data_IF_908316057379
#
_entry.id   IF_908316057379
#
_cell.length_a   1.000
_cell.length_b   1.000
_cell.length_c   1.000
_cell.angle_alpha   90.00
_cell.angle_beta   90.00
_cell.angle_gamma   90.00
#
_symmetry.space_group_name_H-M   'P 1'
#
loop_
_entity.id
_entity.type
_entity.pdbx_description
1 polymer ?
#
# COMPACT_ATOMS: atom_id res chain seq x y z
N UNK A 1 10.61 -4.08 6.46
CA UNK A 1 9.80 -5.09 6.31
C UNK A 1 10.64 -6.34 6.42
N UNK A 2 10.66 -7.07 7.03
CA UNK A 2 11.80 -8.06 7.66
C UNK A 2 11.39 -9.91 7.10
N UNK A 3 10.11 -9.81 6.43
CA UNK A 3 9.82 -11.24 6.18
C UNK A 3 10.15 -11.18 5.08
N UNK A 4 11.01 -13.12 4.81
CA UNK A 4 11.72 -13.00 3.59
C UNK A 4 13.21 -13.06 3.75
N UNK A 5 13.55 -11.87 4.41
CA UNK A 5 14.99 -11.55 4.71
C UNK A 5 15.92 -12.08 6.09
N UNK A 6 14.82 -11.01 7.05
CA UNK A 6 15.45 -11.60 8.49
C UNK A 6 14.79 -12.33 9.03
N UNK A 7 13.32 -12.37 8.75
CA UNK A 7 12.59 -13.44 9.13
C UNK A 7 11.96 -14.76 8.18
N UNK A 8 12.40 -15.70 8.27
CA UNK A 8 12.23 -16.74 7.26
C UNK A 8 10.44 -16.87 7.83
N UNK A 9 9.94 -17.88 6.14
CA UNK A 9 8.31 -18.38 6.13
C UNK A 9 8.05 -18.87 7.95
N UNK A 10 8.64 -19.59 8.65
CA UNK A 10 7.66 -20.03 9.59
C UNK A 10 7.72 -18.92 10.55
N UNK A 11 9.32 -18.00 10.90
CA UNK A 11 8.96 -17.55 11.56
C UNK A 11 7.70 -15.91 11.29
N UNK A 12 7.44 -15.80 9.93
CA UNK A 12 6.72 -14.68 9.90
C UNK A 12 5.53 -15.08 10.28
N UNK A 13 4.91 -16.52 9.87
CA UNK A 13 3.82 -16.89 10.26
C UNK A 13 3.32 -17.12 11.21
N UNK A 14 4.21 -16.87 12.42
CA UNK A 14 3.95 -17.02 13.45
C UNK A 14 4.00 -15.33 14.43
N UNK A 15 4.57 -14.95 13.71
CA UNK A 15 4.56 -13.35 13.98
C UNK A 15 3.31 -12.92 13.46
N UNK A 16 2.27 -13.27 11.98
CA UNK A 16 1.17 -12.95 11.25
C UNK A 16 -0.27 -14.19 12.71
N UNK A 17 -0.15 -14.69 13.20
CA UNK A 17 -0.06 -15.93 14.12
C UNK A 17 -0.48 -14.91 15.52
N UNK A 18 0.45 -14.29 16.05
CA UNK A 18 0.93 -13.30 16.99
C UNK A 18 -0.33 -12.36 17.23
N UNK A 19 -0.08 -11.79 16.44
CA UNK A 19 -0.80 -10.75 15.81
C UNK A 19 -2.15 -10.36 15.72
N UNK A 20 -2.81 -11.73 14.95
CA UNK A 20 -3.98 -12.00 14.79
C UNK A 20 -4.64 -12.21 16.01
N UNK A 21 -3.95 -13.64 16.57
CA UNK A 21 -4.75 -13.81 18.07
C UNK A 21 -4.42 -12.82 18.65
N UNK A 22 -4.35 -12.27 19.07
CA UNK A 22 -4.40 -10.54 19.77
C UNK A 22 -5.48 -9.40 19.48
N UNK A 23 -5.92 -9.56 18.16
CA UNK A 23 -7.00 -8.76 17.58
C UNK A 23 -6.47 -7.76 16.64
N UNK A 24 -5.37 -7.97 16.05
CA UNK A 24 -5.07 -7.62 14.98
C UNK A 24 -5.57 -8.15 13.83
N UNK A 25 -6.01 -7.23 12.42
CA UNK A 25 -6.43 -7.44 11.61
C UNK A 25 -5.60 -6.93 10.06
N UNK A 26 -4.89 -5.63 10.28
CA UNK A 26 -4.25 -5.13 9.23
C UNK A 26 -2.63 -5.42 8.84
N UNK A 27 -3.08 -6.12 7.75
CA UNK A 27 -1.22 -6.30 7.48
C UNK A 27 -0.59 -5.69 5.83
N UNK A 28 0.12 -4.90 6.09
CA UNK A 28 1.26 -4.03 5.53
C UNK A 28 2.29 -4.76 4.64
N UNK A 29 2.19 -4.92 3.39
CA UNK A 29 3.21 -5.65 2.92
C UNK A 29 3.81 -4.63 1.58
N UNK A 30 4.48 -5.03 0.81
CA UNK A 30 4.88 -4.32 -0.74
C UNK A 30 5.49 -4.99 -1.51
N UNK A 31 4.73 -4.91 -3.05
CA UNK A 31 5.84 -5.92 -4.21
C UNK A 31 7.12 -5.64 -3.78
N UNK A 32 7.93 -4.60 -3.48
CA UNK A 32 9.12 -4.58 -3.68
C UNK A 32 9.71 -5.37 -1.94
N UNK A 33 8.99 -5.71 -1.19
CA UNK A 33 10.16 -5.83 -0.15
C UNK A 33 10.62 -7.71 0.13
N UNK A 34 11.77 -7.56 -0.10
CA UNK A 34 12.52 -8.81 -0.11
C UNK A 34 12.55 -9.59 -1.26
N UNK A 35 12.18 -8.46 -2.53
CA UNK A 35 11.67 -9.25 -4.11
C UNK A 35 10.91 -9.42 -4.45
N UNK A 36 9.33 -9.26 -3.91
CA UNK A 36 8.10 -10.12 -3.84
C UNK A 36 8.17 -11.08 -2.78
N UNK A 37 9.11 -11.68 -1.95
CA UNK A 37 9.02 -12.85 -0.77
C UNK A 37 8.33 -12.64 0.35
N UNK A 38 8.28 -11.03 0.73
CA UNK A 38 7.09 -10.76 1.67
C UNK A 38 5.33 -11.27 1.71
N UNK A 39 5.04 -10.71 0.49
CA UNK A 39 4.05 -11.06 -0.16
C UNK A 39 3.87 -13.14 -0.08
N UNK A 40 4.54 -13.32 -0.82
CA UNK A 40 4.16 -15.16 -1.16
C UNK A 40 4.16 -15.85 0.01
N UNK A 41 4.89 -15.36 1.31
CA UNK A 41 4.74 -15.81 2.56
C UNK A 41 3.49 -15.41 3.37
N UNK A 42 3.21 -14.20 2.97
CA UNK A 42 1.50 -14.23 3.58
C UNK A 42 0.34 -14.11 3.07
N UNK A 43 0.50 -14.75 1.28
CA UNK A 43 -0.59 -15.27 0.39
C UNK A 43 -0.56 -16.59 1.09
N UNK A 44 0.78 -17.39 1.42
CA UNK A 44 0.55 -18.79 1.80
C UNK A 44 0.10 -18.58 3.46
N UNK A 45 0.08 -17.93 3.99
CA UNK A 45 -0.45 -17.82 5.72
C UNK A 45 -1.93 -17.20 5.50
N UNK A 46 -2.72 -16.61 4.28
CA UNK A 46 -3.70 -16.48 4.45
C UNK A 46 -4.67 -17.53 3.94
N UNK A 47 -3.99 -17.97 2.97
CA UNK A 47 -4.87 -19.77 2.23
C UNK A 47 -5.49 -19.84 3.61
N UNK A 48 -4.80 -20.12 4.95
CA UNK A 48 -5.48 -20.82 5.33
C UNK A 48 -6.15 -19.99 6.80
N UNK A 49 -6.97 -19.21 6.12
CA UNK A 49 -7.36 -18.13 6.92
C UNK A 49 -8.56 -17.45 6.43
N UNK A 50 -9.69 -16.99 7.20
CA UNK A 50 -10.69 -16.71 6.24
C UNK A 50 -10.47 -15.33 6.11
N UNK A 51 -10.43 -15.09 4.87
CA UNK A 51 -9.85 -14.22 4.21
C UNK A 51 -11.25 -12.34 4.41
N UNK A 52 -11.94 -12.36 4.65
CA UNK A 52 -12.70 -11.55 4.96
C UNK A 52 -12.43 -10.96 6.89
N UNK A 53 -11.77 -12.13 7.44
CA UNK A 53 -11.23 -11.63 8.83
C UNK A 53 -9.87 -10.57 8.47
N UNK A 54 -9.48 -10.36 7.27
CA UNK A 54 -8.11 -9.74 7.54
C UNK A 54 -8.18 -8.36 6.75
N UNK A 55 -7.37 -7.23 6.75
CA UNK A 55 -6.97 -6.42 5.97
C UNK A 55 -6.16 -5.99 5.64
N UNK A 56 -5.66 -6.92 3.76
CA UNK A 56 -4.68 -6.90 3.62
C UNK A 56 -3.81 -5.74 2.72
N UNK A 57 -3.36 -5.03 3.10
CA UNK A 57 -2.42 -4.06 2.11
C UNK A 57 -1.46 -3.98 1.54
N UNK A 58 -1.10 -3.40 0.49
CA UNK A 58 0.15 -3.52 -0.09
C UNK A 58 0.34 -2.44 -1.08
N UNK A 59 1.68 -2.34 -2.02
CA UNK A 59 1.79 -1.21 -2.58
C UNK A 59 2.75 -1.37 -4.06
N UNK A 60 2.82 -0.42 -4.84
CA UNK A 60 3.13 -0.53 -5.95
C UNK A 60 3.66 0.78 -6.34
N UNK A 61 4.73 0.61 -6.54
CA UNK A 61 5.56 2.02 -7.33
C UNK A 61 7.29 1.71 -7.69
N UNK A 62 8.00 0.94 -6.91
CA UNK A 62 8.96 1.05 -6.90
C UNK A 62 9.51 -0.39 -8.24
N UNK A 63 10.82 -0.19 -8.54
CA UNK A 63 11.39 -1.58 -9.35
C UNK A 63 11.28 -2.60 -9.02
N UNK A 64 10.60 -3.46 -9.21
CA UNK A 64 10.30 -5.31 -8.82
C UNK A 64 11.54 -5.61 -9.40
N UNK A 65 11.97 -5.42 -10.85
CA UNK A 65 12.97 -6.39 -11.80
C UNK A 65 13.64 -5.64 -12.27
N UNK A 66 14.80 -6.07 -13.56
CA UNK A 66 15.33 -5.58 -14.65
C UNK A 66 14.45 -4.92 -16.01
N UNK A 67 13.54 -5.24 -15.60
CA UNK A 67 12.59 -4.50 -17.12
C UNK A 67 12.07 -3.13 -16.78
N UNK A 68 12.58 -2.55 -18.14
CA UNK A 68 12.31 -1.24 -17.88
C UNK A 68 10.88 -0.24 -17.23
N UNK A 69 9.85 -1.22 -17.94
CA UNK A 69 8.72 -0.92 -17.82
C UNK A 69 7.86 -1.33 -15.97
N UNK A 70 9.04 -1.86 -15.33
CA UNK A 70 8.49 -2.41 -14.13
C UNK A 70 9.22 -1.59 -12.93
N UNK A 71 8.66 -0.05 -12.87
CA UNK A 71 8.70 0.94 -12.22
C UNK A 71 7.47 1.93 -12.41
N UNK A 72 7.04 3.22 -11.62
CA UNK A 72 6.44 4.12 -11.73
C UNK A 72 5.08 3.64 -11.52
N UNK A 73 4.15 5.08 -12.04
CA UNK A 73 2.75 4.68 -11.84
C UNK A 73 2.15 4.72 -12.86
N UNK A 74 2.88 4.81 -13.80
CA UNK A 74 2.38 3.91 -15.37
C UNK A 74 0.83 3.66 -15.00
N UNK A 75 -0.17 3.50 -15.84
CA UNK A 75 -1.36 2.53 -15.99
C UNK A 75 -1.02 1.29 -16.19
N UNK A 76 0.02 0.89 -17.08
CA UNK A 76 0.49 0.00 -17.74
C UNK A 76 0.86 -0.89 -16.51
N UNK A 77 2.18 -0.28 -15.83
CA UNK A 77 2.49 -1.15 -14.61
C UNK A 77 2.11 -1.51 -13.51
N UNK A 78 0.83 -0.43 -12.92
CA UNK A 78 0.23 -0.39 -12.01
C UNK A 78 -0.91 -1.62 -11.84
N UNK A 79 -1.23 -1.72 -13.20
CA UNK A 79 -2.07 -3.11 -13.74
C UNK A 79 -1.19 -4.47 -13.53
N UNK A 80 -0.30 -4.25 -13.82
CA UNK A 80 0.71 -5.61 -13.92
C UNK A 80 1.16 -6.01 -12.60
N UNK A 81 1.85 -5.05 -11.70
CA UNK A 81 2.19 -5.23 -10.42
C UNK A 81 1.05 -5.19 -9.63
N UNK A 82 -0.24 -4.99 -9.44
CA UNK A 82 -1.62 -5.24 -8.60
C UNK A 82 -1.42 -6.52 -9.19
N UNK A 83 -1.66 -7.11 -10.44
CA UNK A 83 -1.91 -8.61 -10.67
C UNK A 83 -0.98 -9.87 -10.28
N UNK A 84 0.71 -9.56 -10.16
CA UNK A 84 1.11 -10.21 -9.44
C UNK A 84 1.20 -9.97 -7.92
N UNK A 85 0.94 -8.91 -7.57
CA UNK A 85 0.52 -8.89 -6.01
C UNK A 85 -0.68 -9.92 -5.72
N UNK A 86 -1.66 -9.90 -6.26
CA UNK A 86 -2.66 -10.92 -6.16
C UNK A 86 -2.49 -12.00 -6.35
N UNK A 87 -1.29 -12.85 -7.49
CA UNK A 87 -0.81 -14.16 -7.36
C UNK A 87 -0.20 -14.77 -6.43
N UNK A 88 0.99 -13.29 -5.66
CA UNK A 88 1.49 -13.77 -4.84
C UNK A 88 0.56 -13.81 -3.63
N UNK A 89 0.04 -12.84 -3.44
CA UNK A 89 -0.80 -12.65 -1.49
C UNK A 89 -1.95 -14.20 -1.99
N UNK A 90 -2.42 -14.57 -2.86
CA UNK A 90 -3.34 -15.81 -3.02
C UNK A 90 -4.60 -15.30 -3.22
N UNK A 91 -5.21 -14.39 -3.24
CA UNK A 91 -5.98 -13.58 -3.23
C UNK A 91 -6.87 -12.99 -4.40
N UNK A 92 -8.02 -12.83 -4.48
CA UNK A 92 -9.25 -12.06 -5.97
C UNK A 92 -8.80 -10.77 -5.75
N UNK A 93 -8.17 -10.59 -4.28
CA UNK A 93 -8.78 -8.46 -3.88
C UNK A 93 -7.74 -8.34 -3.05
N UNK A 94 -7.30 -7.24 -2.61
CA UNK A 94 -6.30 -6.32 -2.28
C UNK A 94 -7.28 -5.53 -1.33
N UNK A 95 -7.35 -5.22 0.03
CA UNK A 95 -8.34 -3.93 0.75
C UNK A 95 -7.46 -2.86 0.56
N UNK A 96 -6.29 -2.73 0.23
CA UNK A 96 -5.82 -1.29 0.56
C UNK A 96 -4.68 -1.31 -0.52
N UNK A 97 -5.07 -1.10 -1.53
CA UNK A 97 -3.66 -0.34 -2.20
C UNK A 97 -3.13 0.97 -2.23
N UNK A 98 -1.58 0.84 -1.88
CA UNK A 98 -1.09 2.13 -1.53
C UNK A 98 -0.17 2.16 -3.15
N UNK A 99 -0.28 3.80 -3.16
CA UNK A 99 0.87 4.40 -4.00
C UNK A 99 2.05 4.19 -3.41
N UNK A 100 3.25 3.77 -3.40
CA UNK A 100 4.21 3.64 -2.40
C UNK A 100 4.97 5.14 -2.23
N UNK A 101 5.10 5.68 -3.02
CA UNK A 101 5.65 6.71 -3.34
C UNK A 101 5.35 7.84 -4.38
N UNK A 102 5.78 9.50 -4.34
CA UNK A 102 5.32 10.16 -5.69
C UNK A 102 6.26 9.56 -7.09
N UNK A 103 5.48 9.94 -8.03
CA UNK A 103 6.31 9.56 -9.58
C UNK A 103 5.62 10.59 -10.32
N UNK A 104 6.68 11.58 -10.60
CA UNK A 104 6.87 12.59 -11.22
C UNK A 104 6.46 12.48 -12.89
N UNK A 105 7.26 11.43 -13.20
CA UNK A 105 7.28 10.99 -14.78
C UNK A 105 5.46 10.49 -14.93
N UNK A 106 4.34 10.06 -14.21
CA UNK A 106 3.32 9.45 -14.59
C UNK A 106 2.04 11.16 -14.42
N UNK A 107 1.53 10.94 -15.64
CA UNK A 107 0.36 11.92 -14.96
C UNK A 107 -0.36 11.49 -13.80
N UNK A 108 -0.79 12.19 -13.05
CA UNK A 108 -2.24 12.02 -11.97
C UNK A 108 -3.28 11.44 -12.28
N UNK A 109 -3.73 11.78 -13.84
CA UNK A 109 -5.05 11.21 -14.59
C UNK A 109 -4.62 10.13 -14.93
N UNK A 110 -3.57 9.71 -15.58
CA UNK A 110 -3.58 8.25 -15.84
C UNK A 110 -3.16 7.43 -14.34
N UNK A 111 -2.44 8.02 -13.26
CA UNK A 111 -2.50 7.17 -12.04
C UNK A 111 -3.66 6.96 -11.77
N UNK A 112 -3.95 7.71 -11.67
CA UNK A 112 -5.91 7.67 -10.52
C UNK A 112 -6.88 7.20 -11.51
N UNK A 113 -6.43 7.34 -12.59
CA UNK A 113 -7.97 6.48 -13.78
C UNK A 113 -7.68 5.33 -13.48
N UNK A 114 -6.35 5.09 -13.32
CA UNK A 114 -5.86 3.07 -13.30
C UNK A 114 -6.67 2.59 -12.04
N UNK A 115 -6.27 3.65 -10.57
CA UNK A 115 -6.52 3.59 -9.71
C UNK A 115 -8.26 3.09 -9.49
N UNK A 116 -8.73 4.31 -10.20
CA UNK A 116 -10.12 3.93 -10.41
C UNK A 116 -10.73 2.57 -10.78
N UNK A 117 -10.48 2.75 -12.08
CA UNK A 117 -10.67 1.18 -13.10
C UNK A 117 -10.46 -0.12 -12.18
N UNK A 118 -9.39 0.19 -11.12
CA UNK A 118 -9.00 -1.49 -10.06
C UNK A 118 -10.22 -1.55 -9.22
N UNK A 119 -10.34 -0.30 -8.91
CA UNK A 119 -11.69 -0.13 -7.85
C UNK A 119 -12.61 -0.83 -8.27
N UNK A 120 -13.29 -0.32 -9.37
CA UNK A 120 -14.72 -0.52 -10.34
C UNK A 120 -14.51 -2.11 -10.63
N UNK A 121 -13.56 -2.79 -11.48
CA UNK A 121 -13.32 -3.95 -11.41
C UNK A 121 -13.29 -4.70 -10.05
N UNK A 122 -13.15 -4.34 -9.31
CA UNK A 122 -13.04 -5.31 -7.86
C UNK A 122 -11.77 -6.14 -7.30
N UNK A 123 -10.39 -5.59 -8.27
CA UNK A 123 -9.37 -5.61 -7.77
C UNK A 123 -8.87 -5.14 -6.42
N UNK A 124 -9.09 -4.31 -6.38
CA UNK A 124 -8.64 -3.55 -5.14
C UNK A 124 -9.99 -2.66 -4.12
N UNK A 125 -10.30 -2.88 -2.90
CA UNK A 125 -11.05 -1.71 -2.25
C UNK A 125 -11.19 -0.32 -2.11
N UNK A 126 -9.63 -0.06 -1.96
CA UNK A 126 -9.71 1.47 -1.22
C UNK A 126 -8.16 1.58 -1.63
N UNK A 127 -8.01 2.89 -2.27
CA UNK A 127 -7.04 3.67 -2.30
C UNK A 127 -6.23 4.29 -1.32
N UNK A 128 -4.99 3.92 -0.89
CA UNK A 128 -4.06 4.93 -0.28
C UNK A 128 -2.86 5.66 -0.66
N UNK A 129 -1.81 6.52 -0.19
CA UNK A 129 -1.09 6.82 -0.81
C UNK A 129 0.09 7.28 0.30
N UNK A 130 0.99 6.66 0.26
CA UNK A 130 2.43 6.44 0.91
C UNK A 130 3.68 7.80 0.72
N UNK A 131 4.44 8.55 1.37
CA UNK A 131 5.11 9.53 1.12
C UNK A 131 5.05 10.17 0.25
N UNK A 132 3.73 10.92 -0.02
CA UNK A 132 3.81 12.03 -0.37
C UNK A 132 4.15 13.51 0.48
N UNK A 133 4.41 14.61 -0.05
CA UNK A 133 3.83 15.78 0.11
C UNK A 133 2.67 15.90 0.33
N UNK A 134 2.15 17.18 1.44
CA UNK A 134 1.33 17.69 1.51
C UNK A 134 0.10 18.12 -0.03
N UNK A 135 0.80 19.16 -0.61
CA UNK A 135 0.38 19.48 -1.70
C UNK A 135 0.28 18.61 -2.57
N UNK A 136 1.25 17.40 -2.64
CA UNK A 136 1.23 16.35 -3.56
C UNK A 136 -0.13 15.29 -3.07
N UNK A 137 -0.43 15.36 -2.21
CA UNK A 137 -1.64 14.08 -1.82
C UNK A 137 -2.97 15.33 -2.06
N UNK A 138 -2.86 16.48 -2.08
CA UNK A 138 -4.01 17.58 -1.72
C UNK A 138 -4.00 17.55 -3.56
N UNK A 139 -3.07 17.86 -4.71
CA UNK A 139 -3.60 17.28 -5.53
C UNK A 139 -4.10 16.45 -6.35
N UNK A 140 -3.76 15.14 -5.68
CA UNK A 140 -4.32 13.83 -6.04
C UNK A 140 -5.71 13.90 -5.32
N UNK A 141 -5.85 14.19 -4.45
CA UNK A 141 -7.36 13.74 -3.82
C UNK A 141 -8.31 14.89 -4.63
N UNK A 142 -8.13 16.00 -4.41
CA UNK A 142 -9.35 17.09 -5.31
C UNK A 142 -8.68 17.03 -6.80
N UNK A 143 -7.70 16.21 -7.51
CA UNK A 143 -8.43 15.63 -8.34
C UNK A 143 -9.44 14.67 -8.73
N UNK A 144 -9.04 13.72 -7.67
CA UNK A 144 -10.23 12.98 -8.39
C UNK A 144 -11.67 12.82 -7.20
N UNK A 145 -11.92 13.89 -6.47
CA UNK A 145 -13.02 14.71 -6.41
C UNK A 145 -13.47 15.11 -7.71
N UNK A 146 -12.44 16.06 -8.27
CA UNK A 146 -13.59 16.53 -9.51
C UNK A 146 -13.73 15.85 -10.76
N UNK A 147 -12.74 14.58 -10.49
CA UNK A 147 -13.29 13.49 -11.90
C UNK A 147 -14.33 12.57 -10.96
N UNK A 148 -14.87 12.37 -10.16
CA UNK A 148 -16.29 11.43 -9.28
C UNK A 148 -15.03 10.15 -9.15
N UNK A 149 -14.13 10.09 -9.09
CA UNK A 149 -13.28 9.09 -8.54
C UNK A 149 -12.63 8.49 -7.43
N UNK A 150 -13.00 7.52 -7.36
CA UNK A 150 -12.25 6.79 -5.86
C UNK A 150 -11.50 7.70 -5.08
N UNK A 151 -11.68 8.34 -3.88
CA UNK A 151 -10.86 9.40 -3.30
C UNK A 151 -9.94 8.39 -2.83
N UNK A 152 -8.37 8.29 -2.35
CA UNK A 152 -7.52 7.99 -1.60
C UNK A 152 -8.26 7.76 0.34
N UNK A 153 -7.94 6.84 1.07
CA UNK A 153 -8.74 6.61 2.01
C UNK A 153 -7.90 6.94 3.42
N UNK A 154 -6.31 6.79 2.88
CA UNK A 154 -5.13 6.27 3.56
C UNK A 154 -4.02 7.23 3.59
N UNK A 155 -3.53 7.79 4.32
CA UNK A 155 -1.97 8.13 4.44
C UNK A 155 -1.01 7.50 5.02
N UNK A 156 -0.23 6.84 4.70
CA UNK A 156 0.83 6.24 5.41
C UNK A 156 2.27 6.68 5.09
N UNK A 157 3.09 7.32 6.32
CA UNK A 157 3.97 7.93 6.32
C UNK A 157 5.27 8.13 7.31
N UNK A 158 6.32 8.46 7.72
CA UNK A 158 7.15 8.25 8.69
C UNK A 158 6.79 9.02 10.03
N UNK A 159 6.95 8.60 10.60
CA UNK A 159 6.70 9.24 12.02
C UNK A 159 6.97 8.33 13.30
N UNK A 160 7.78 9.47 14.31
CA UNK A 160 8.29 8.44 15.04
C UNK A 160 8.66 9.74 16.62
N UNK A 161 9.67 9.47 17.32
CA UNK A 161 9.95 10.33 18.42
C UNK A 161 10.78 11.49 17.75
N UNK A 162 11.59 10.93 16.77
CA UNK A 162 12.73 11.45 15.86
C UNK A 162 12.45 12.29 14.91
N UNK A 163 11.06 11.83 14.29
CA UNK A 163 10.93 12.03 12.83
C UNK A 163 9.47 12.66 13.19
N UNK A 164 9.14 13.92 13.64
CA UNK A 164 8.67 14.69 13.62
C UNK A 164 8.05 15.85 12.42
N UNK A 165 8.55 15.77 11.47
CA UNK A 165 8.21 17.14 10.86
C UNK A 165 6.69 16.96 9.68
N UNK A 166 6.00 15.74 9.51
CA UNK A 166 5.13 15.25 9.28
C UNK A 166 4.12 16.08 9.97
N UNK A 167 4.26 16.24 11.38
CA UNK A 167 3.02 17.62 12.52
C UNK A 167 3.07 18.75 11.60
N UNK A 168 4.18 19.08 10.52
CA UNK A 168 3.58 20.79 10.46
C UNK A 168 2.85 20.90 9.41
N UNK A 169 2.56 19.75 7.83
CA UNK A 169 1.58 19.80 7.35
C UNK A 169 0.64 18.36 6.79
N UNK A 170 1.22 17.41 6.71
CA UNK A 170 0.53 15.91 6.81
C UNK A 170 -0.63 15.91 7.58
N UNK A 171 -0.27 15.35 8.87
CA UNK A 171 -1.06 15.45 10.01
C UNK A 171 -2.51 16.56 9.86
N UNK A 172 -2.32 17.69 10.54
CA UNK A 172 -3.34 18.21 10.09
C UNK A 172 -3.93 18.57 8.66
N UNK A 173 -3.43 18.12 7.78
CA UNK A 173 -4.37 18.18 6.04
C UNK A 173 -4.81 16.47 6.46
N UNK A 174 -4.20 15.74 7.11
CA UNK A 174 -4.76 14.19 6.85
C UNK A 174 -6.41 14.57 8.38
N UNK A 175 -6.21 15.73 8.95
CA UNK A 175 -7.85 15.39 9.95
C UNK A 175 -8.30 16.29 9.35
N UNK A 176 -7.85 17.22 8.30
CA UNK A 176 -9.22 18.18 8.20
C UNK A 176 -10.02 17.36 6.90
N UNK A 177 -8.97 16.61 6.14
CA UNK A 177 -9.53 15.47 5.01
C UNK A 177 -10.03 14.24 5.72
N UNK A 178 -10.07 14.28 6.73
CA UNK A 178 -10.84 12.83 7.25
C UNK A 178 -9.91 11.43 6.94
N UNK A 179 -8.67 11.37 6.43
CA UNK A 179 -7.66 11.12 5.89
C UNK A 179 -7.19 9.58 7.24
N UNK A 180 -7.05 8.44 6.77
CA UNK A 180 -6.53 7.33 7.98
C UNK A 180 -5.04 7.52 8.34
N UNK A 181 -4.33 8.21 9.34
CA UNK A 181 -2.82 7.77 8.92
C UNK A 181 -2.24 6.85 9.47
N UNK A 182 -1.31 5.80 8.77
CA UNK A 182 -0.63 4.68 8.68
C UNK A 182 0.83 4.90 9.22
N UNK A 183 1.15 5.08 10.21
CA UNK A 183 2.73 5.41 10.65
C UNK A 183 3.46 4.56 10.66
N UNK A 184 4.70 4.44 9.84
CA UNK A 184 6.23 3.61 9.69
C UNK A 184 6.96 3.76 10.60
N UNK A 185 7.71 2.87 10.46
CA UNK A 185 8.83 2.94 11.59
C UNK A 185 8.67 3.95 13.10
N UNK A 186 7.31 2.93 13.53
CA UNK A 186 7.28 3.54 15.09
C UNK A 186 8.53 4.05 15.80
N UNK A 187 9.61 2.80 16.19
CA UNK A 187 10.30 2.52 16.69
C UNK A 187 11.78 3.22 16.12
N UNK A 188 12.13 4.01 14.85
CA UNK A 188 13.05 4.36 14.07
C UNK A 188 14.14 3.17 13.53
N UNK A 189 13.79 2.43 12.76
CA UNK A 189 14.31 1.52 12.07
C UNK A 189 13.60 1.14 10.62
#
# INVERSE_FOLDING_TARGET
MTFGWQADESKSHEMLDYFTSNGGNFIDTADVYSEGKSEEIIGKWVKNHERESIVLATKARFRTDGLSNNVGLSRKHLIHAVKESLARLQTDYIDLLQVHAWDPLSPLEETYGALNTMVEDGMIRYVGISNYRGWQFEKALQLCRARGWHEPVSLQLHYNIFIRGTEFELLPMALEEKIAVLPWSPLAG
#
